data_IF_854076341395
#
_entry.id   IF_854076341395
#
_cell.length_a   1.000
_cell.length_b   1.000
_cell.length_c   1.000
_cell.angle_alpha   90.00
_cell.angle_beta   90.00
_cell.angle_gamma   90.00
#
_symmetry.space_group_name_H-M   'P 1'
#
loop_
_entity.id
_entity.type
_entity.pdbx_description
1 polymer ?
#
# COMPACT_ATOMS: atom_id res chain seq x y z
N UNK A 1 21.12 13.68 2.05
CA UNK A 1 21.17 15.38 1.76
C UNK A 1 19.93 15.25 1.16
N UNK A 2 19.27 16.20 2.34
CA UNK A 2 17.99 17.14 1.11
C UNK A 2 18.15 17.72 0.10
N UNK A 3 17.39 17.21 -1.14
CA UNK A 3 17.19 18.52 -2.29
C UNK A 3 16.39 19.07 -2.21
N UNK A 4 16.92 20.23 -2.56
CA UNK A 4 16.14 21.76 -2.48
C UNK A 4 15.96 21.74 -4.16
N UNK A 5 14.70 22.08 -4.87
CA UNK A 5 14.28 22.58 -5.84
C UNK A 5 14.43 24.10 -6.22
N UNK A 6 14.30 24.61 -6.98
CA UNK A 6 13.58 25.62 -7.64
C UNK A 6 12.17 25.36 -8.73
N UNK A 7 11.78 26.44 -9.05
CA UNK A 7 10.74 26.52 -9.40
C UNK A 7 10.53 25.76 -10.84
N UNK A 8 11.73 25.70 -11.86
CA UNK A 8 12.04 25.70 -12.97
C UNK A 8 12.37 24.10 -12.69
N UNK A 9 13.22 23.75 -12.36
CA UNK A 9 13.82 22.67 -11.37
C UNK A 9 12.06 21.35 -11.34
N UNK A 10 10.85 21.92 -10.27
CA UNK A 10 10.38 21.77 -9.33
C UNK A 10 9.21 21.22 -10.54
N UNK A 11 9.25 22.20 -11.70
CA UNK A 11 8.36 21.71 -12.82
C UNK A 11 8.28 20.57 -13.60
N UNK A 12 9.55 21.06 -14.06
CA UNK A 12 10.86 19.82 -15.07
C UNK A 12 10.47 18.64 -14.01
N UNK A 13 10.58 18.18 -13.01
CA UNK A 13 10.27 17.49 -11.84
C UNK A 13 8.75 16.43 -12.08
N UNK A 14 8.01 17.60 -11.95
CA UNK A 14 6.11 17.61 -11.41
C UNK A 14 5.99 16.61 -12.91
N UNK A 15 6.14 16.74 -14.21
CA UNK A 15 6.27 15.69 -14.97
C UNK A 15 6.04 14.13 -15.12
N UNK A 16 7.31 13.73 -14.19
CA UNK A 16 7.46 12.47 -13.89
C UNK A 16 6.60 12.28 -12.77
N UNK A 17 6.70 12.70 -11.47
CA UNK A 17 5.67 12.86 -10.30
C UNK A 17 4.57 12.83 -10.72
N UNK A 18 4.22 13.45 -11.81
CA UNK A 18 2.56 13.32 -12.12
C UNK A 18 2.10 12.18 -12.70
N UNK A 19 2.77 11.58 -13.42
CA UNK A 19 2.76 10.11 -14.10
C UNK A 19 2.57 9.13 -13.02
N UNK A 20 3.56 9.30 -11.82
CA UNK A 20 3.19 8.04 -10.86
C UNK A 20 2.36 8.33 -10.06
N UNK A 21 1.82 9.55 -9.58
CA UNK A 21 0.30 10.14 -8.68
C UNK A 21 -0.51 9.43 -10.10
N UNK A 22 -1.05 9.59 -10.42
CA UNK A 22 -1.69 9.44 -11.55
C UNK A 22 -1.69 7.74 -11.30
N UNK A 23 -0.74 7.19 -11.56
CA UNK A 23 -0.40 5.41 -11.66
C UNK A 23 -1.08 4.77 -10.11
N UNK A 24 -0.33 5.72 -8.68
CA UNK A 24 -0.64 5.27 -7.72
C UNK A 24 -2.20 5.18 -7.57
N UNK A 25 -3.01 6.57 -7.72
CA UNK A 25 -4.38 6.64 -7.25
C UNK A 25 -4.79 5.30 -8.17
N UNK A 26 -4.72 5.15 -9.09
CA UNK A 26 -5.41 3.68 -10.31
C UNK A 26 -5.02 2.68 -9.81
N UNK A 27 -3.63 2.26 -9.16
CA UNK A 27 -3.58 1.13 -8.82
C UNK A 27 -4.35 1.03 -6.80
N UNK A 28 -4.71 2.35 -6.41
CA UNK A 28 -5.31 2.10 -5.29
C UNK A 28 -6.65 1.94 -5.42
N UNK A 29 -7.46 2.50 -6.12
CA UNK A 29 -8.73 2.31 -6.57
C UNK A 29 -8.66 0.72 -7.75
N UNK A 30 -7.93 -0.12 -7.71
CA UNK A 30 -7.59 -1.49 -8.04
C UNK A 30 -7.60 -2.22 -6.69
N UNK A 31 -6.81 -1.57 -6.26
CA UNK A 31 -6.40 -2.56 -4.32
C UNK A 31 -8.15 -2.85 -3.79
N UNK A 32 -8.40 -1.42 -3.87
CA UNK A 32 -9.92 -1.08 -3.20
C UNK A 32 -11.12 -2.19 -4.15
N UNK A 33 -10.79 -2.32 -5.04
CA UNK A 33 -11.97 -3.28 -5.97
C UNK A 33 -11.58 -5.03 -5.23
N UNK A 34 -10.28 -5.18 -5.72
CA UNK A 34 -9.97 -6.57 -5.85
C UNK A 34 -10.24 -6.86 -4.21
N UNK A 35 -9.94 -6.04 -3.10
CA UNK A 35 -10.28 -6.06 -1.63
C UNK A 35 -11.76 -6.94 -1.40
N UNK A 36 -12.73 -6.25 -2.12
CA UNK A 36 -13.95 -6.08 -1.98
C UNK A 36 -14.58 -7.08 -2.91
N UNK A 37 -14.12 -7.22 -3.85
CA UNK A 37 -13.99 -9.01 -4.38
C UNK A 37 -13.56 -9.92 -3.30
N UNK A 38 -12.39 -9.89 -2.77
CA UNK A 38 -12.48 -11.23 -1.59
C UNK A 38 -13.21 -11.09 -0.69
N UNK A 39 -13.74 -9.94 -0.06
CA UNK A 39 -14.96 -10.13 0.72
C UNK A 39 -15.68 -10.77 0.03
N UNK A 40 -16.65 -10.51 -0.72
CA UNK A 40 -17.38 -10.76 -1.66
C UNK A 40 -17.95 -11.91 -1.50
N UNK A 41 -16.37 -13.06 -1.87
CA UNK A 41 -16.35 -14.26 -1.88
C UNK A 41 -16.24 -15.33 -1.10
N UNK A 42 -16.73 -14.57 0.20
CA UNK A 42 -17.05 -15.14 1.90
C UNK A 42 -16.46 -16.27 2.25
N UNK A 43 -14.97 -15.81 1.67
CA UNK A 43 -14.05 -16.50 2.71
C UNK A 43 -13.42 -15.46 4.10
N UNK A 44 -14.44 -15.33 4.51
CA UNK A 44 -13.93 -14.46 5.77
C UNK A 44 -12.75 -15.80 6.86
N UNK A 45 -11.71 -14.84 7.35
CA UNK A 45 -10.68 -15.39 8.31
C UNK A 45 -10.94 -16.71 9.08
N UNK A 46 -10.75 -17.81 8.24
CA UNK A 46 -10.51 -19.20 9.28
C UNK A 46 -9.13 -19.50 9.22
N UNK A 47 -8.24 -18.78 8.95
CA UNK A 47 -7.00 -18.82 9.24
C UNK A 47 -6.43 -17.82 10.49
N UNK A 48 -6.97 -16.88 10.59
CA UNK A 48 -6.61 -16.23 11.98
C UNK A 48 -7.36 -17.15 13.27
N UNK A 49 -7.73 -17.90 13.04
CA UNK A 49 -8.31 -18.98 13.89
C UNK A 49 -7.52 -20.14 14.98
N UNK A 50 -6.64 -20.57 13.90
CA UNK A 50 -5.56 -21.44 14.34
C UNK A 50 -4.93 -21.46 15.14
N UNK A 51 -4.80 -20.50 15.95
CA UNK A 51 -3.06 -20.14 17.02
C UNK A 51 -3.41 -19.92 18.06
N UNK A 52 -4.63 -20.66 18.68
CA UNK A 52 -5.13 -20.83 20.38
C UNK A 52 -4.71 -22.09 20.66
N UNK A 53 -3.32 -22.43 21.81
CA UNK A 53 -2.63 -23.68 22.20
C UNK A 53 -3.98 -23.89 23.01
N UNK A 54 -4.54 -25.48 22.39
CA UNK A 54 -5.00 -26.24 23.26
C UNK A 54 -4.30 -27.03 24.83
N UNK A 55 -4.11 -26.12 25.76
CA UNK A 55 -4.20 -25.95 27.07
C UNK A 55 -4.59 -28.01 27.50
N UNK A 56 -3.68 -28.75 27.11
CA UNK A 56 -3.65 -30.03 28.09
C UNK A 56 -4.81 -30.40 29.22
N UNK A 57 -5.52 -31.62 29.15
CA UNK A 57 -6.23 -31.97 30.16
C UNK A 57 -5.60 -33.18 30.22
N UNK A 58 -4.73 -33.47 30.63
CA UNK A 58 -4.20 -35.25 31.61
C UNK A 58 -5.60 -35.72 32.44
N UNK A 59 -5.95 -36.84 32.24
CA UNK A 59 -6.07 -37.96 33.48
C UNK A 59 -6.84 -38.81 32.94
N UNK A 60 -5.91 -40.35 33.24
CA UNK A 60 -6.81 -41.36 33.87
C UNK A 60 -6.36 -42.50 32.57
N UNK A 61 -5.55 -43.14 32.65
CA UNK A 61 -5.30 -44.67 32.65
C UNK A 61 -5.96 -45.56 33.32
N UNK A 62 -6.36 -46.79 32.23
CA UNK A 62 -5.56 -48.13 32.31
C UNK A 62 -5.86 -48.68 31.36
N UNK A 63 -5.28 -49.70 30.21
CA UNK A 63 -5.24 -51.15 30.49
C UNK A 63 -5.23 -52.07 29.38
N UNK A 64 -5.17 -52.38 28.24
CA UNK A 64 -4.39 -53.55 27.15
C UNK A 64 -5.07 -54.23 26.80
N UNK A 65 -5.21 -55.11 26.38
CA UNK A 65 -4.90 -55.20 25.00
C UNK A 65 -5.52 -56.09 23.93
N UNK A 66 -5.77 -56.16 23.01
CA UNK A 66 -5.82 -56.92 21.79
C UNK A 66 -5.59 -56.67 20.28
N UNK A 67 -5.05 -57.40 19.79
CA UNK A 67 -4.01 -58.14 18.13
C UNK A 67 -5.34 -57.65 17.29
N UNK A 68 -5.16 -57.06 16.38
CA UNK A 68 -5.30 -57.38 14.46
C UNK A 68 -5.06 -56.51 13.66
N UNK A 69 -4.26 -56.74 13.04
CA UNK A 69 -3.64 -56.39 11.43
C UNK A 69 -4.35 -55.37 11.00
N UNK A 70 -3.55 -53.89 10.95
CA UNK A 70 -4.51 -53.15 9.85
C UNK A 70 -3.15 -52.78 8.62
N UNK A 71 -3.99 -52.93 7.69
CA UNK A 71 -3.52 -52.23 6.32
C UNK A 71 -3.11 -50.71 6.74
N UNK A 72 -1.79 -50.16 5.93
CA UNK A 72 -1.38 -48.84 5.84
C UNK A 72 -2.66 -48.35 5.49
N UNK A 73 -2.94 -46.67 5.75
CA UNK A 73 -3.62 -45.53 5.07
C UNK A 73 -2.74 -45.06 3.77
N UNK A 74 -3.39 -45.61 2.92
CA UNK A 74 -3.25 -44.26 1.57
C UNK A 74 -2.34 -43.17 1.94
N UNK A 75 -1.22 -42.59 2.33
CA UNK A 75 -1.11 -41.22 2.74
C UNK A 75 -0.97 -41.11 1.03
N UNK A 76 -1.77 -40.21 0.33
CA UNK A 76 -1.55 -38.91 -0.84
C UNK A 76 -3.39 -39.27 -1.48
N UNK A 77 -3.68 -37.93 -0.50
CA UNK A 77 -4.86 -36.94 -1.23
C UNK A 77 -4.56 -35.55 -0.26
N UNK A 78 -3.71 -34.99 -0.98
CA UNK A 78 -3.54 -33.56 -0.66
C UNK A 78 -4.94 -32.83 -1.83
N UNK A 79 -6.26 -32.82 -0.75
CA UNK A 79 -7.15 -32.08 -1.59
C UNK A 79 -7.08 -31.27 -2.02
N UNK A 80 -7.14 -31.23 -3.48
CA UNK A 80 -7.49 -29.91 -4.29
C UNK A 80 -8.31 -29.13 -3.43
N UNK A 81 -7.55 -27.63 -3.89
CA UNK A 81 -8.50 -26.68 -3.17
C UNK A 81 -9.79 -26.58 -4.21
N UNK A 82 -10.63 -26.26 -3.14
CA UNK A 82 -12.03 -26.20 -4.04
C UNK A 82 -11.53 -24.82 -4.99
N UNK A 83 -12.62 -25.00 -5.86
CA UNK A 83 -12.69 -23.62 -6.96
C UNK A 83 -12.67 -22.34 -6.36
N UNK A 84 -13.70 -21.88 -5.09
CA UNK A 84 -13.27 -20.95 -4.61
C UNK A 84 -12.41 -20.42 -3.90
N UNK A 85 -11.32 -21.08 -3.00
CA UNK A 85 -10.09 -21.07 -2.48
C UNK A 85 -9.21 -20.66 -3.46
N UNK A 86 -9.20 -21.48 -4.50
CA UNK A 86 -8.45 -21.09 -6.21
C UNK A 86 -8.64 -19.33 -6.21
N UNK A 87 -10.04 -18.86 -6.67
CA UNK A 87 -10.07 -17.54 -6.97
C UNK A 87 -9.94 -16.90 -5.97
N UNK A 88 -9.89 -17.36 -4.93
CA UNK A 88 -9.34 -15.85 -3.62
C UNK A 88 -7.83 -16.15 -3.54
N UNK A 89 -7.13 -16.87 -4.05
CA UNK A 89 -5.63 -16.58 -4.06
C UNK A 89 -5.42 -16.34 -5.32
N UNK A 90 -5.96 -16.37 -6.17
CA UNK A 90 -5.26 -15.40 -7.37
C UNK A 90 -5.69 -13.78 -6.51
N UNK A 91 -6.66 -13.84 -6.50
CA UNK A 91 -7.16 -11.92 -5.78
C UNK A 91 -6.30 -11.88 -5.03
N UNK A 92 -5.87 -12.55 -4.27
CA UNK A 92 -4.76 -12.13 -3.40
C UNK A 92 -3.42 -11.75 -4.04
N UNK A 93 -3.33 -12.74 -4.42
CA UNK A 93 -1.94 -12.30 -5.57
C UNK A 93 -1.80 -11.36 -6.53
N UNK A 94 -2.71 -10.73 -6.86
CA UNK A 94 -3.14 -10.09 -8.17
C UNK A 94 -2.89 -8.44 -6.74
N UNK A 95 -3.68 -8.61 -5.98
CA UNK A 95 -3.17 -7.60 -4.59
C UNK A 95 -2.18 -7.14 -4.36
N UNK A 96 -0.77 -8.44 -4.15
CA UNK A 96 0.02 -8.59 -4.19
C UNK A 96 0.81 -7.77 -5.03
N UNK A 97 0.96 -8.35 -6.29
CA UNK A 97 1.19 -7.62 -7.24
C UNK A 97 0.97 -5.72 -7.34
N UNK A 98 -0.48 -5.15 -6.98
CA UNK A 98 -0.63 -3.80 -7.11
C UNK A 98 0.08 -3.64 -6.08
N UNK A 99 0.54 -3.98 -4.93
CA UNK A 99 0.91 -3.27 -3.34
C UNK A 99 2.34 -2.97 -3.96
N UNK A 100 3.28 -4.17 -4.68
CA UNK A 100 4.67 -3.78 -4.72
C UNK A 100 4.75 -2.53 -5.85
N UNK A 101 4.08 -2.65 -6.90
CA UNK A 101 3.85 -1.26 -7.95
C UNK A 101 3.74 -0.18 -7.61
N UNK A 102 2.42 -0.22 -6.20
CA UNK A 102 2.77 1.32 -5.53
C UNK A 102 3.60 1.56 -4.72
N UNK A 103 4.26 0.40 -3.78
CA UNK A 103 5.56 0.42 -3.12
C UNK A 103 6.93 0.98 -4.09
N UNK A 104 7.03 0.70 -4.99
CA UNK A 104 7.85 1.23 -6.51
C UNK A 104 7.78 2.38 -6.62
N UNK A 105 6.27 2.45 -6.93
CA UNK A 105 6.01 4.51 -7.35
C UNK A 105 6.58 5.43 -6.09
N UNK A 106 6.16 4.94 -4.59
CA UNK A 106 6.45 5.77 -3.60
C UNK A 106 7.39 6.01 -3.54
N UNK A 107 8.48 5.02 -3.79
CA UNK A 107 10.19 5.14 -3.26
C UNK A 107 10.90 6.03 -4.31
N UNK A 108 9.99 5.53 -5.81
CA UNK A 108 10.44 6.67 -6.48
C UNK A 108 10.52 8.50 -6.54
N UNK A 109 9.20 8.57 -6.02
CA UNK A 109 9.13 10.32 -5.24
C UNK A 109 10.21 10.31 -4.30
N UNK A 110 10.15 8.97 -3.42
CA UNK A 110 11.43 9.83 -2.67
C UNK A 110 12.31 10.00 -2.87
N UNK A 111 12.83 8.88 -3.80
CA UNK A 111 14.17 9.13 -4.75
C UNK A 111 14.26 10.18 -5.48
N UNK A 112 13.38 11.17 -5.80
CA UNK A 112 13.20 12.75 -6.55
C UNK A 112 13.32 13.64 -5.06
N UNK A 113 13.50 13.06 -3.98
CA UNK A 113 13.25 13.79 -3.12
C UNK A 113 12.25 14.91 -2.96
N UNK A 114 11.05 14.61 -3.34
CA UNK A 114 9.76 14.92 -3.35
C UNK A 114 8.71 14.28 -1.95
N UNK A 115 8.11 15.14 -1.53
CA UNK A 115 7.75 14.58 -0.25
C UNK A 115 6.17 13.80 -0.69
N UNK A 116 5.50 12.84 -0.63
CA UNK A 116 4.07 12.24 -1.00
C UNK A 116 3.15 12.69 0.51
N UNK A 117 2.29 13.61 0.23
CA UNK A 117 1.26 13.71 1.61
C UNK A 117 0.14 13.39 1.37
N UNK A 118 -0.29 12.74 -0.06
CA UNK A 118 -1.67 11.49 -0.10
C UNK A 118 -2.09 11.06 -1.68
N UNK A 119 -2.40 10.18 -1.74
CA UNK A 119 -2.13 9.05 -2.68
C UNK A 119 -3.53 9.95 -3.54
N UNK A 120 -4.73 9.91 -2.69
CA UNK A 120 -5.87 10.33 -3.17
C UNK A 120 -6.34 11.26 -4.12
N UNK A 121 -5.63 12.27 -3.19
CA UNK A 121 -5.89 13.70 -4.79
C UNK A 121 -4.53 13.91 -4.89
N UNK A 122 -3.55 12.70 -4.69
CA UNK A 122 -2.08 13.40 -5.63
C UNK A 122 -1.42 14.67 -5.36
N UNK A 123 -1.32 14.46 -3.62
CA UNK A 123 -1.01 15.42 -3.00
C UNK A 123 0.42 15.68 -2.66
N UNK A 124 1.89 16.49 -3.02
CA UNK A 124 2.83 16.57 -3.17
C UNK A 124 3.56 17.56 -2.69
N UNK A 125 4.94 18.19 -1.98
CA UNK A 125 5.58 19.30 -1.67
C UNK A 125 7.12 19.14 -2.18
N UNK A 126 7.44 19.42 -2.61
CA UNK A 126 9.00 19.98 -2.88
C UNK A 126 9.25 20.65 -1.96
N UNK A 127 10.24 20.40 -1.60
CA UNK A 127 11.48 21.06 -0.59
C UNK A 127 12.10 22.06 -1.51
N UNK A 128 12.12 23.65 -0.90
CA UNK A 128 12.88 25.16 -1.98
C UNK A 128 13.07 25.53 -0.71
N UNK A 129 13.67 26.50 -1.04
CA UNK A 129 14.47 27.57 -0.50
C UNK A 129 14.07 28.89 -1.51
N UNK A 130 13.12 29.72 -0.10
CA UNK A 130 13.08 31.15 -0.43
C UNK A 130 13.08 32.42 0.19
N UNK A 131 14.01 33.15 0.31
CA UNK A 131 14.59 34.55 0.82
C UNK A 131 15.24 33.59 1.83
N UNK A 132 15.70 33.02 2.10
CA UNK A 132 16.81 32.55 2.78
C UNK A 132 16.30 31.57 3.86
N UNK A 133 15.12 31.11 3.90
CA UNK A 133 14.24 29.89 4.26
C UNK A 133 13.58 28.83 3.72
N UNK A 134 13.72 27.81 4.37
CA UNK A 134 12.77 26.61 3.64
C UNK A 134 11.29 26.49 3.51
N UNK A 135 10.88 26.09 2.64
CA UNK A 135 9.22 26.40 2.10
C UNK A 135 9.15 25.32 1.57
N UNK A 136 7.57 24.88 1.17
CA UNK A 136 7.36 23.93 0.65
C UNK A 136 6.57 24.21 -0.86
N UNK A 137 7.17 23.86 -1.80
CA UNK A 137 6.08 24.23 -3.22
C UNK A 137 5.36 22.94 -3.29
N UNK A 138 4.10 23.02 -3.29
CA UNK A 138 3.05 22.48 -3.32
C UNK A 138 2.29 22.33 -4.56
N UNK A 139 1.91 20.97 -4.57
CA UNK A 139 1.03 20.81 -5.58
C UNK A 139 -0.08 19.53 -6.21
N UNK A 140 -0.84 19.56 -6.16
CA UNK A 140 -1.74 17.90 -6.31
C UNK A 140 -2.25 17.74 -7.50
N UNK A 141 -2.81 16.85 -8.00
CA UNK A 141 -3.53 16.86 -9.24
C UNK A 141 -4.83 17.30 -9.67
N UNK A 142 -5.06 18.27 -10.24
CA UNK A 142 -5.74 18.98 -10.69
C UNK A 142 -5.21 20.80 -10.78
N UNK A 143 -4.25 20.95 -10.15
CA UNK A 143 -3.62 22.22 -9.79
C UNK A 143 -3.33 23.12 -11.35
N UNK A 144 -3.18 22.05 -12.06
CA UNK A 144 -2.77 22.76 -13.45
C UNK A 144 -1.49 21.79 -13.56
N UNK A 145 -0.94 22.40 -15.02
CA UNK A 145 0.22 21.91 -15.46
C UNK A 145 1.53 22.04 -14.64
N UNK A 146 1.45 23.18 -13.40
CA UNK A 146 2.78 23.91 -12.85
C UNK A 146 2.27 24.35 -11.66
N UNK A 147 3.77 24.26 -11.07
CA UNK A 147 3.60 24.77 -9.47
C UNK A 147 3.05 25.83 -9.02
N UNK A 148 1.93 26.04 -8.97
CA UNK A 148 1.23 27.52 -8.41
C UNK A 148 0.86 28.09 -7.38
N UNK A 149 1.54 27.00 -5.98
CA UNK A 149 1.35 27.17 -4.55
C UNK A 149 2.83 26.99 -3.38
N UNK A 150 2.47 27.21 -2.90
CA UNK A 150 3.29 27.17 -1.62
C UNK A 150 3.07 27.39 -0.01
N UNK A 151 3.92 27.09 0.42
CA UNK A 151 3.05 27.52 2.46
C UNK A 151 4.78 27.04 3.06
N UNK A 152 4.74 27.14 4.25
CA UNK A 152 5.45 27.17 5.12
C UNK A 152 5.43 25.85 5.96
N UNK A 153 6.77 25.45 6.21
CA UNK A 153 6.82 24.13 6.58
C UNK A 153 6.41 23.59 7.82
N UNK A 154 5.36 24.22 8.61
CA UNK A 154 4.77 24.17 9.74
C UNK A 154 3.08 24.49 9.11
N UNK A 155 2.18 24.90 8.35
CA UNK A 155 1.25 25.07 7.56
C UNK A 155 0.40 23.60 7.05
N UNK A 156 0.84 23.68 5.96
CA UNK A 156 0.64 22.46 5.58
C UNK A 156 -0.26 22.91 4.38
N UNK A 157 -1.19 21.99 3.85
CA UNK A 157 -2.14 21.96 2.90
C UNK A 157 -2.88 23.18 3.13
N UNK A 158 -3.41 23.42 4.21
CA UNK A 158 -4.32 24.69 4.54
C UNK A 158 -4.09 26.16 4.32
N UNK A 159 -2.81 26.18 4.66
CA UNK A 159 -1.45 27.66 4.45
C UNK A 159 -1.72 27.85 3.36
N UNK A 160 -1.69 27.05 2.10
CA UNK A 160 -0.99 27.35 0.86
C UNK A 160 -1.47 28.79 0.76
N UNK A 161 -0.68 29.31 0.25
CA UNK A 161 -0.46 30.37 -0.86
C UNK A 161 -0.30 30.48 -2.19
N UNK A 162 -0.48 31.41 -3.34
CA UNK A 162 -0.30 31.42 -4.44
C UNK A 162 1.31 32.12 -4.59
N UNK A 163 1.88 31.32 -5.15
CA UNK A 163 3.29 31.67 -5.52
C UNK A 163 3.56 32.82 -5.96
N UNK A 164 2.48 33.95 -6.50
CA UNK A 164 2.94 35.25 -7.02
C UNK A 164 2.77 36.37 -5.59
N UNK A 165 2.55 35.27 -4.22
CA UNK A 165 2.83 36.30 -3.17
C UNK A 165 3.95 35.99 -2.48
N UNK A 166 4.64 35.18 -3.09
CA UNK A 166 6.25 34.93 -2.72
C UNK A 166 7.20 35.94 -2.61
N UNK A 167 7.10 36.40 -1.39
CA UNK A 167 8.66 37.33 -1.28
C UNK A 167 9.57 37.16 -0.51
#
# INVERSE_FOLDING_TARGET
MTRFYDLDEANSALREVRTILESLRDQRAELIRLRDEVLASGVDDEEARTDAPKEANVRGRPSSPDRARREAPDETREGEPAPADTDVRVLRLRMQGVIDRMQAGVVRIDELGVTLREIETGLIDFPALASGRQIWLCWRLGDGDGIGWWHELNEGFPGRKQLADLT
#
